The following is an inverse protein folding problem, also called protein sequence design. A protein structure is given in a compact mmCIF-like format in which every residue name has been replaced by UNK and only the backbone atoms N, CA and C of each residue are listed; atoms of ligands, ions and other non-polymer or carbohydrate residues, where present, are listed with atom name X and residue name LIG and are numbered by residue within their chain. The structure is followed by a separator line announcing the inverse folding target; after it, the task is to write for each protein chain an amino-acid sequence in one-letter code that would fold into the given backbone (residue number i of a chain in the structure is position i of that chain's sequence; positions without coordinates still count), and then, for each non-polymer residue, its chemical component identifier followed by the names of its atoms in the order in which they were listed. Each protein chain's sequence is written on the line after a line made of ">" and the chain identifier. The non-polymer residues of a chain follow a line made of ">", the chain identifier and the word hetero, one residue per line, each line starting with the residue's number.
data_IF_003204693545
#
_entry.id   IF_003204693545
#
_cell.length_a   1.000
_cell.length_b   1.000
_cell.length_c   1.000
_cell.angle_alpha   90.00
_cell.angle_beta   90.00
_cell.angle_gamma   90.00
#
_symmetry.space_group_name_H-M   'P 1'
#
loop_
_entity.id
_entity.type
_entity.pdbx_description
1 polymer ?
#
# COMPACT_ATOMS: atom_id res chain seq x y z
N UNK A 1 -12.23 -23.93 -1.80
CA UNK A 1 -12.26 -23.23 -2.62
C UNK A 1 -10.72 -23.15 -3.36
N UNK A 2 -10.50 -22.94 -4.55
CA UNK A 2 -8.87 -22.79 -5.07
C UNK A 2 -9.38 -21.32 -6.41
N UNK A 3 -8.28 -20.23 -5.17
CA UNK A 3 -8.22 -19.60 -5.87
C UNK A 3 -7.57 -19.55 -7.27
N UNK A 4 -7.99 -18.91 -8.97
CA UNK A 4 -7.07 -18.39 -9.70
C UNK A 4 -6.31 -17.42 -9.65
N UNK A 5 -5.26 -17.08 -9.83
CA UNK A 5 -4.49 -15.56 -10.45
C UNK A 5 -3.88 -15.21 -11.86
N UNK A 6 -5.17 -13.99 -11.68
CA UNK A 6 -5.03 -13.12 -12.62
C UNK A 6 -4.01 -11.93 -12.24
N UNK A 7 -3.19 -11.39 -13.66
CA UNK A 7 -1.69 -10.80 -13.63
C UNK A 7 -2.53 -9.40 -14.31
N UNK A 8 -2.29 -8.56 -14.09
CA UNK A 8 -2.24 -7.30 -15.51
C UNK A 8 -0.81 -6.39 -15.32
N UNK A 9 -0.34 -5.61 -15.93
CA UNK A 9 0.10 -4.57 -15.83
C UNK A 9 -0.29 -3.21 -16.81
N UNK A 10 0.18 -2.59 -15.68
CA UNK A 10 -0.58 -0.92 -16.21
C UNK A 10 0.64 0.48 -16.39
N UNK A 11 0.63 0.83 -17.32
CA UNK A 11 1.38 2.13 -17.29
C UNK A 11 0.33 3.19 -17.71
N UNK A 12 0.76 4.39 -16.93
CA UNK A 12 -0.16 5.37 -17.21
C UNK A 12 -1.55 4.79 -17.57
N UNK A 13 -2.03 3.92 -16.86
CA UNK A 13 -3.44 3.41 -16.77
C UNK A 13 -3.78 2.68 -18.05
N UNK A 14 -2.66 2.31 -18.84
CA UNK A 14 -2.72 1.63 -19.93
C UNK A 14 -2.74 0.40 -19.59
N UNK A 15 -3.59 -0.67 -19.88
CA UNK A 15 -3.06 -2.40 -19.72
C UNK A 15 -1.54 -2.64 -20.55
N UNK A 16 -0.42 -2.83 -20.03
CA UNK A 16 0.39 -3.18 -21.32
C UNK A 16 0.66 -4.62 -20.98
N UNK A 17 -0.25 -5.37 -20.45
CA UNK A 17 0.26 -6.89 -19.94
C UNK A 17 0.66 -7.78 -21.48
N UNK A 18 0.63 -7.43 -22.35
CA UNK A 18 0.49 -8.19 -24.04
C UNK A 18 2.33 -7.93 -23.92
N UNK A 19 2.38 -6.75 -24.03
CA UNK A 19 3.76 -5.90 -24.77
C UNK A 19 4.65 -6.64 -23.85
N UNK A 20 4.57 -6.68 -22.11
CA UNK A 20 5.92 -7.69 -21.32
C UNK A 20 5.89 -8.67 -21.84
N UNK A 21 4.44 -9.54 -22.28
CA UNK A 21 4.50 -11.00 -22.51
C UNK A 21 5.44 -11.17 -23.90
N UNK A 22 5.16 -9.98 -24.77
CA UNK A 22 5.88 -10.48 -26.46
C UNK A 22 7.30 -10.39 -26.29
N UNK A 23 7.79 -9.46 -25.36
CA UNK A 23 9.09 -8.94 -25.17
C UNK A 23 10.08 -10.05 -24.04
N UNK A 24 8.94 -10.82 -23.25
CA UNK A 24 9.28 -12.23 -22.43
C UNK A 24 10.27 -11.32 -20.57
N UNK A 25 9.17 -10.05 -20.29
CA UNK A 25 9.53 -8.76 -19.05
C UNK A 25 9.13 -9.26 -18.31
N UNK A 26 9.45 -10.00 -17.18
CA UNK A 26 8.24 -10.30 -15.82
C UNK A 26 7.57 -8.81 -15.49
N UNK A 27 6.27 -9.06 -14.97
CA UNK A 27 5.30 -8.58 -14.68
C UNK A 27 5.82 -7.89 -13.09
N UNK A 28 6.81 -7.90 -12.49
CA UNK A 28 7.14 -7.68 -11.20
C UNK A 28 7.85 -6.68 -11.32
N UNK A 29 7.60 -5.64 -11.00
CA UNK A 29 8.65 -4.10 -11.57
C UNK A 29 9.48 -4.40 -10.47
N UNK A 30 9.96 -4.62 -9.14
CA UNK A 30 10.63 -4.41 -8.03
C UNK A 30 11.82 -5.85 -8.43
N UNK A 31 12.14 -6.75 -8.96
CA UNK A 31 12.48 -8.32 -9.01
C UNK A 31 13.51 -7.49 -10.15
N UNK A 32 15.14 -8.29 -9.60
CA UNK A 32 16.05 -8.35 -10.33
C UNK A 32 16.21 -8.74 -12.02
N UNK A 33 14.93 -10.18 -12.13
CA UNK A 33 14.64 -10.61 -13.26
C UNK A 33 13.89 -9.73 -14.26
N UNK A 34 13.37 -8.86 -13.45
CA UNK A 34 12.50 -7.94 -14.46
C UNK A 34 13.72 -6.87 -15.05
N UNK A 35 14.41 -5.85 -14.63
CA UNK A 35 15.53 -5.08 -14.86
C UNK A 35 16.36 -6.02 -15.79
N UNK A 36 16.94 -7.03 -15.65
CA UNK A 36 17.84 -7.91 -16.32
C UNK A 36 16.96 -8.46 -17.76
N UNK A 37 15.84 -8.21 -18.16
CA UNK A 37 15.02 -8.37 -18.91
C UNK A 37 15.42 -7.04 -19.69
N UNK A 38 15.07 -6.01 -18.93
CA UNK A 38 15.10 -4.62 -19.97
C UNK A 38 16.29 -3.88 -20.26
N UNK A 39 17.45 -4.56 -19.62
CA UNK A 39 18.94 -4.93 -20.27
C UNK A 39 18.84 -5.44 -21.57
N UNK A 40 18.25 -6.50 -21.82
CA UNK A 40 18.61 -6.98 -23.52
C UNK A 40 17.50 -6.88 -24.00
N UNK A 41 16.34 -5.95 -24.25
CA UNK A 41 15.50 -4.96 -24.80
C UNK A 41 16.31 -5.13 -26.15
N UNK A 42 15.50 -5.06 -27.45
CA UNK A 42 15.99 -4.26 -28.42
C UNK A 42 16.14 -2.63 -28.64
N UNK A 43 16.84 -1.60 -28.88
CA UNK A 43 16.80 -0.29 -28.79
C UNK A 43 15.41 0.39 -29.25
N UNK A 44 15.12 0.06 -30.21
CA UNK A 44 13.68 0.87 -30.56
C UNK A 44 12.72 0.31 -30.06
N UNK A 45 12.18 -0.67 -29.13
CA UNK A 45 11.83 -1.37 -27.68
C UNK A 45 11.56 -0.25 -26.72
N UNK A 46 13.25 -0.25 -26.18
CA UNK A 46 13.84 0.44 -25.04
C UNK A 46 12.79 2.38 -25.68
N UNK A 47 13.17 2.81 -26.47
CA UNK A 47 13.21 4.08 -26.97
C UNK A 47 11.28 3.98 -27.01
N UNK A 48 10.70 2.83 -27.53
CA UNK A 48 9.09 3.17 -27.55
C UNK A 48 8.54 3.29 -26.16
N UNK A 49 9.17 2.72 -25.32
CA UNK A 49 8.34 1.97 -24.00
C UNK A 49 9.09 3.36 -23.16
N UNK A 50 9.97 3.97 -22.86
CA UNK A 50 10.79 5.21 -22.59
C UNK A 50 9.21 6.39 -23.06
N UNK A 51 9.54 6.79 -24.41
CA UNK A 51 8.21 7.74 -24.72
C UNK A 51 6.91 7.39 -24.35
N UNK A 52 6.51 5.91 -23.84
CA UNK A 52 5.47 6.07 -23.59
C UNK A 52 5.22 5.46 -21.85
N UNK A 53 6.26 6.51 -21.51
CA UNK A 53 6.51 6.12 -19.49
C UNK A 53 6.39 4.46 -19.07
N UNK A 54 6.58 3.34 -19.82
CA UNK A 54 7.15 2.11 -19.30
C UNK A 54 7.92 2.23 -18.24
N UNK A 55 9.23 2.40 -18.65
CA UNK A 55 10.15 2.30 -18.21
C UNK A 55 10.61 3.65 -18.26
N UNK A 56 11.85 4.07 -16.77
CA UNK A 56 12.33 5.13 -17.01
C UNK A 56 14.00 5.03 -17.14
N UNK A 57 14.79 5.92 -17.65
CA UNK A 57 16.27 6.12 -17.11
C UNK A 57 16.83 6.12 -15.88
N UNK A 58 17.31 5.16 -15.37
CA UNK A 58 17.64 5.15 -14.19
C UNK A 58 19.21 5.70 -14.17
N UNK A 59 19.16 7.22 -14.30
CA UNK A 59 20.38 8.02 -13.87
C UNK A 59 20.85 7.52 -12.41
N UNK A 60 22.03 7.49 -12.49
CA UNK A 60 22.85 7.57 -11.15
C UNK A 60 23.08 8.59 -11.03
N UNK A 61 23.43 8.32 -8.95
CA UNK A 61 23.16 9.69 -8.12
C UNK A 61 24.51 10.88 -8.84
N UNK A 62 25.03 10.14 -9.59
CA UNK A 62 26.76 10.71 -9.92
C UNK A 62 26.60 11.53 -11.60
N UNK A 63 25.94 10.60 -12.16
CA UNK A 63 26.01 11.27 -13.81
C UNK A 63 26.68 10.64 -14.83
N UNK A 64 27.62 9.64 -13.86
CA UNK A 64 29.02 8.99 -14.53
C UNK A 64 29.43 7.93 -15.21
N UNK A 65 28.11 7.22 -15.39
CA UNK A 65 27.74 6.15 -15.82
C UNK A 65 26.97 6.33 -17.44
N UNK A 66 28.49 5.95 -17.82
CA UNK A 66 28.01 5.65 -18.81
C UNK A 66 27.01 5.06 -20.13
N UNK A 67 27.16 4.23 -19.36
CA UNK A 67 25.79 3.07 -19.99
C UNK A 67 24.68 3.15 -19.04
N UNK A 68 23.04 3.79 -20.02
CA UNK A 68 21.73 3.92 -19.72
C UNK A 68 21.55 2.63 -19.27
N UNK A 69 20.94 2.72 -17.84
CA UNK A 69 19.73 1.81 -16.77
C UNK A 69 18.87 2.40 -16.90
N UNK A 70 17.85 1.09 -17.09
CA UNK A 70 16.43 1.23 -17.60
C UNK A 70 15.67 0.88 -16.15
N UNK A 71 14.97 1.42 -15.95
CA UNK A 71 13.82 0.60 -14.57
C UNK A 71 12.48 0.68 -14.71
N UNK A 72 11.82 -0.26 -14.62
CA UNK A 72 10.22 -0.47 -14.62
C UNK A 72 9.73 0.67 -13.84
N UNK A 73 8.70 1.19 -15.18
CA UNK A 73 7.75 2.17 -14.52
C UNK A 73 6.26 1.72 -14.60
N UNK A 74 5.50 0.62 -14.21
CA UNK A 74 4.53 0.53 -14.10
C UNK A 74 3.96 0.11 -12.79
N UNK A 75 2.63 -0.64 -12.63
CA UNK A 75 1.79 -1.09 -11.95
C UNK A 75 1.59 -2.23 -12.44
N UNK A 76 1.81 -3.86 -11.41
CA UNK A 76 0.89 -4.82 -11.48
C UNK A 76 -0.02 -5.10 -10.39
N UNK A 77 -0.85 -5.67 -11.24
CA UNK A 77 -2.21 -5.81 -10.52
C UNK A 77 -2.62 -6.99 -10.58
N UNK A 78 -2.12 -7.66 -9.30
CA UNK A 78 -2.76 -9.09 -9.17
C UNK A 78 -4.45 -9.44 -8.68
N UNK A 79 -4.95 -10.07 -8.86
CA UNK A 79 -6.25 -10.59 -8.96
C UNK A 79 -6.48 -11.79 -8.29
N UNK A 80 -7.42 -11.89 -7.27
CA UNK A 80 -7.60 -13.32 -7.26
C UNK A 80 -8.95 -13.45 -7.21
N UNK A 81 -9.17 -14.60 -8.52
CA UNK A 81 -11.10 -14.91 -8.51
C UNK A 81 -11.06 -16.47 -8.59
N UNK A 82 -12.56 -16.95 -8.18
CA UNK A 82 -13.04 -18.54 -8.19
C UNK A 82 -14.90 -17.69 -8.14
N UNK A 83 -15.44 -19.41 -9.07
CA UNK A 83 -16.49 -19.27 -8.99
C UNK A 83 -17.14 -19.37 -7.47
N UNK A 84 -18.14 -19.46 -7.32
CA UNK A 84 -18.58 -19.50 -5.72
C UNK A 84 -20.62 -19.49 -6.28
N UNK A 85 -20.94 -20.69 -5.46
CA UNK A 85 -22.60 -21.14 -5.60
C UNK A 85 -23.27 -20.42 -4.10
N UNK A 86 -24.20 -19.90 -4.30
CA UNK A 86 -25.25 -19.52 -3.35
C UNK A 86 -26.31 -20.25 -3.67
N UNK A 87 -26.82 -20.87 -3.08
CA UNK A 87 -27.64 -21.82 -2.43
C UNK A 87 -29.02 -20.83 -2.01
N UNK A 88 -30.05 -21.00 -2.88
CA UNK A 88 -31.01 -20.44 -2.17
C UNK A 88 -31.89 -20.18 -1.31
N UNK A 89 -32.34 -19.20 -0.37
CA UNK A 89 -32.37 -19.08 1.24
C UNK A 89 -31.52 -19.67 2.22
N UNK A 90 -30.13 -19.41 2.06
CA UNK A 90 -29.27 -20.02 2.78
C UNK A 90 -27.62 -19.15 2.65
N UNK A 91 -27.56 -19.16 4.06
CA UNK A 91 -25.96 -18.42 4.42
C UNK A 91 -24.69 -18.80 3.89
N UNK A 92 -24.02 -18.16 3.28
CA UNK A 92 -23.10 -18.54 3.24
C UNK A 92 -21.45 -17.56 4.02
N UNK A 93 -20.45 -18.47 4.22
CA UNK A 93 -20.13 -17.42 4.82
C UNK A 93 -18.92 -17.62 4.16
N UNK A 94 -17.81 -16.47 4.17
CA UNK A 94 -16.65 -16.54 3.33
C UNK A 94 -15.62 -15.67 4.25
N UNK A 95 -14.37 -16.57 4.63
CA UNK A 95 -13.65 -16.18 4.98
C UNK A 95 -11.92 -16.00 4.08
N UNK A 96 -11.54 -15.12 4.66
CA UNK A 96 -10.27 -14.88 3.31
C UNK A 96 -8.87 -14.37 4.42
N UNK A 97 -8.25 -15.55 4.08
CA UNK A 97 -6.37 -15.00 4.99
C UNK A 97 -5.42 -14.97 4.11
N UNK A 98 -4.76 -14.16 4.04
CA UNK A 98 -3.62 -14.05 3.06
C UNK A 98 -2.37 -12.69 3.85
N UNK A 99 -1.70 -12.97 3.43
CA UNK A 99 -0.15 -11.91 3.64
C UNK A 99 -0.87 -10.67 2.62
N UNK A 100 -1.11 -9.23 2.76
CA UNK A 100 -0.76 -8.40 2.19
C UNK A 100 0.81 -7.48 1.25
N UNK A 101 0.68 -7.34 0.46
CA UNK A 101 1.84 -6.50 0.39
C UNK A 101 1.84 -4.91 1.33
N UNK A 102 2.95 -4.89 1.62
CA UNK A 102 3.02 -3.70 2.45
C UNK A 102 3.43 -2.54 1.98
N UNK A 103 3.11 -1.13 1.80
CA UNK A 103 3.80 0.01 0.99
C UNK A 103 4.85 0.31 2.28
N UNK A 104 5.92 0.93 2.76
CA UNK A 104 6.34 1.81 3.17
C UNK A 104 7.55 2.89 2.62
N UNK A 105 8.04 3.65 3.56
CA UNK A 105 9.26 4.67 3.55
C UNK A 105 10.30 4.30 4.59
N UNK A 106 11.50 4.23 4.34
CA UNK A 106 12.52 4.20 5.48
C UNK A 106 12.73 5.53 6.50
N UNK A 107 11.64 6.00 6.64
CA UNK A 107 11.22 7.19 7.12
C UNK A 107 10.21 7.55 7.62
N UNK A 108 10.05 9.03 8.36
CA UNK A 108 8.51 9.69 8.50
C UNK A 108 8.84 10.73 7.65
N UNK A 109 7.93 10.46 6.64
CA UNK A 109 8.43 11.81 5.23
C UNK A 109 7.29 12.85 5.26
N UNK A 110 6.63 13.13 6.49
CA UNK A 110 5.50 14.23 5.80
C UNK A 110 6.17 14.92 8.17
N UNK A 111 7.77 14.61 8.89
CA UNK A 111 7.80 15.45 10.17
C UNK A 111 9.44 15.36 9.41
N UNK A 112 9.60 16.72 9.64
CA UNK A 112 11.54 16.86 9.43
C UNK A 112 11.55 18.65 9.83
N UNK A 113 12.55 18.87 10.04
CA UNK A 113 12.96 20.21 10.59
C UNK A 113 12.11 20.99 11.93
N UNK A 114 12.05 19.29 12.76
CA UNK A 114 11.05 19.61 14.07
C UNK A 114 9.45 20.09 13.79
N UNK A 115 8.72 20.46 12.72
CA UNK A 115 7.55 20.13 11.96
C UNK A 115 6.90 19.62 11.40
N UNK A 116 5.61 19.24 11.28
CA UNK A 116 5.02 18.64 10.39
C UNK A 116 5.01 19.46 8.89
N UNK A 117 5.58 18.91 7.74
CA UNK A 117 5.37 19.36 6.65
C UNK A 117 5.50 18.57 5.31
N UNK A 118 5.55 19.00 4.19
CA UNK A 118 5.76 17.70 3.20
C UNK A 118 4.25 17.93 2.51
N UNK A 119 4.24 16.22 2.80
CA UNK A 119 2.69 15.61 2.35
C UNK A 119 2.33 15.46 3.27
N UNK A 120 2.33 15.98 4.37
CA UNK A 120 1.68 16.07 5.64
C UNK A 120 -0.10 16.18 5.91
N UNK A 121 -0.61 17.50 5.33
CA UNK A 121 -1.91 17.42 4.63
C UNK A 121 -2.98 16.27 4.25
N UNK A 122 -1.80 15.52 3.27
CA UNK A 122 -2.66 14.22 2.68
C UNK A 122 -2.88 13.29 3.34
N UNK A 123 -1.22 12.68 3.76
CA UNK A 123 -1.38 11.69 5.06
C UNK A 123 -2.64 12.11 6.31
N UNK A 124 -2.47 13.51 7.27
CA UNK A 124 -3.22 13.55 7.97
C UNK A 124 -5.27 13.40 7.21
N UNK A 125 -5.12 13.34 6.20
CA UNK A 125 -6.73 13.63 5.59
C UNK A 125 -7.08 12.07 5.22
N UNK A 126 -6.17 11.19 4.68
CA UNK A 126 -5.56 9.86 4.32
C UNK A 126 -5.77 8.80 5.53
N UNK A 127 -4.99 9.07 6.61
CA UNK A 127 -4.94 8.05 7.65
C UNK A 127 -5.85 8.90 8.77
N UNK A 128 -6.61 9.41 9.05
CA UNK A 128 -6.84 10.41 10.09
C UNK A 128 -6.03 10.42 11.48
N UNK A 129 -5.10 11.16 11.07
CA UNK A 129 -3.85 11.83 11.93
C UNK A 129 -4.18 12.97 13.25
N UNK A 130 -4.61 12.21 14.12
CA UNK A 130 -5.42 12.84 15.55
C UNK A 130 -4.23 13.37 16.25
N UNK A 131 -4.61 14.49 17.15
CA UNK A 131 -3.77 15.12 18.10
C UNK A 131 -2.68 14.07 18.62
N UNK A 132 -3.70 12.67 19.43
CA UNK A 132 -2.63 11.77 20.31
C UNK A 132 -1.63 11.16 19.18
N UNK A 133 -2.03 11.10 18.41
CA UNK A 133 -0.64 10.46 17.17
C UNK A 133 0.18 11.72 16.66
N UNK A 134 -0.16 12.89 16.42
CA UNK A 134 0.85 13.81 16.08
C UNK A 134 1.67 14.10 17.11
N UNK A 135 1.13 13.87 18.60
CA UNK A 135 1.84 14.35 19.85
C UNK A 135 2.62 13.44 20.09
N UNK A 136 2.30 11.87 19.61
CA UNK A 136 3.51 11.30 19.51
C UNK A 136 4.42 10.97 18.55
N UNK A 137 4.85 11.51 17.56
CA UNK A 137 5.57 11.92 16.48
C UNK A 137 6.23 13.18 17.24
N UNK A 138 5.76 14.15 17.62
CA UNK A 138 6.27 14.95 18.40
C UNK A 138 7.20 14.67 19.19
N UNK A 139 7.10 13.76 20.30
CA UNK A 139 7.78 13.35 21.24
C UNK A 139 8.96 12.24 20.97
N UNK A 140 8.35 11.45 19.90
CA UNK A 140 9.77 10.48 19.23
C UNK A 140 10.73 11.56 18.62
N UNK A 141 10.34 12.46 17.88
CA UNK A 141 11.07 13.31 17.17
C UNK A 141 11.93 14.60 18.86
N UNK A 142 11.55 14.22 19.66
CA UNK A 142 12.41 15.43 20.49
C UNK A 142 13.16 14.03 21.52
N UNK A 143 12.71 13.17 21.68
CA UNK A 143 13.62 12.35 22.11
C UNK A 143 14.80 11.55 21.47
N UNK A 144 15.14 12.09 20.14
CA UNK A 144 15.86 11.49 19.49
C UNK A 144 17.35 12.94 19.12
N UNK A 145 18.31 12.64 19.27
CA UNK A 145 19.46 13.99 19.48
C UNK A 145 19.43 14.84 17.76
N UNK A 146 18.67 13.97 16.81
CA UNK A 146 19.12 14.30 15.31
C UNK A 146 17.88 14.94 15.25
N UNK A 147 17.02 14.69 16.22
CA UNK A 147 15.37 16.32 15.75
C UNK A 147 14.29 14.98 14.75
N UNK A 148 14.59 13.84 14.28
CA UNK A 148 14.00 12.87 14.02
C UNK A 148 13.29 11.87 14.46
N UNK A 149 11.99 11.34 14.26
CA UNK A 149 11.38 10.17 15.10
C UNK A 149 11.58 9.18 13.81
N UNK A 150 12.41 8.52 14.84
CA UNK A 150 12.86 7.04 14.74
C UNK A 150 11.61 5.92 14.46
N UNK A 151 11.60 6.22 13.31
CA UNK A 151 10.24 5.36 12.76
C UNK A 151 10.55 5.19 11.34
N UNK A 152 10.14 3.79 11.19
CA UNK A 152 9.69 3.60 9.35
C UNK A 152 8.22 3.56 8.69
N UNK A 153 7.87 3.83 8.07
CA UNK A 153 6.59 3.95 7.96
C UNK A 153 6.06 2.66 6.89
N UNK A 154 5.21 2.19 7.49
CA UNK A 154 4.18 0.84 6.70
C UNK A 154 3.24 1.49 6.56
N UNK A 155 2.26 1.00 5.49
CA UNK A 155 1.09 1.60 4.54
C UNK A 155 0.28 0.19 4.53
N UNK A 156 -0.94 0.10 4.64
CA UNK A 156 -1.51 -0.84 4.54
C UNK A 156 -3.02 -0.45 3.94
N UNK A 157 -3.32 -0.81 2.65
CA UNK A 157 -4.82 -0.28 2.65
C UNK A 157 -5.91 -1.86 2.42
N UNK A 158 -7.02 -1.68 2.12
CA UNK A 158 -8.39 -2.63 2.12
C UNK A 158 -9.37 -1.80 1.27
N UNK A 159 -9.67 -2.39 0.54
CA UNK A 159 -10.90 -2.09 -0.58
C UNK A 159 -12.06 -2.29 -0.11
N UNK A 160 -12.76 -1.32 0.90
CA UNK A 160 -14.33 -1.41 1.22
C UNK A 160 -15.16 -1.08 0.91
N UNK A 161 -15.00 -0.31 0.10
CA UNK A 161 -16.12 0.89 -0.82
C UNK A 161 -16.91 -0.36 -1.74
N UNK A 162 -16.17 -1.00 -2.24
CA UNK A 162 -16.87 -1.72 -3.15
C UNK A 162 -18.07 -2.60 -2.61
N UNK A 163 -18.21 -2.98 -1.26
CA UNK A 163 -19.23 -3.54 -0.41
C UNK A 163 -20.54 -2.83 -0.61
N UNK A 164 -20.28 -1.21 -0.79
CA UNK A 164 -21.71 -0.50 -1.29
C UNK A 164 -22.29 -1.15 -2.39
N UNK A 165 -22.21 -2.00 -2.95
CA UNK A 165 -22.53 -2.48 -4.37
C UNK A 165 -23.25 -3.74 -3.76
N UNK A 166 -23.07 -4.49 -2.59
CA UNK A 166 -24.43 -5.70 -2.13
C UNK A 166 -25.57 -4.99 -2.44
N UNK A 167 -26.18 -6.08 -2.36
CA UNK A 167 -27.89 -5.73 -2.93
C UNK A 167 -28.71 -4.81 -2.12
N UNK A 168 -28.41 -4.78 -0.28
CA UNK A 168 -28.86 -3.39 0.61
C UNK A 168 -28.22 -2.17 0.64
N UNK A 169 -26.93 -2.45 -0.05
CA UNK A 169 -26.11 -0.96 -0.04
C UNK A 169 -25.10 -0.81 1.14
N UNK A 170 -25.76 -1.57 1.97
CA UNK A 170 -25.00 -1.77 3.33
C UNK A 170 -24.02 -3.11 3.24
N UNK A 171 -22.93 -2.94 4.30
CA UNK A 171 -22.36 -4.46 4.85
C UNK A 171 -22.66 -4.95 6.16
N UNK A 172 -23.95 -4.21 6.54
CA UNK A 172 -24.75 -4.88 7.89
C UNK A 172 -23.78 -4.71 9.12
N UNK A 173 -23.48 -5.71 10.15
CA UNK A 173 -22.77 -5.64 11.09
C UNK A 173 -21.15 -6.07 10.80
N UNK A 174 -20.48 -4.47 10.99
CA UNK A 174 -18.66 -4.40 10.69
C UNK A 174 -18.08 -4.44 11.75
N UNK A 175 -17.10 -4.87 11.97
CA UNK A 175 -16.49 -5.07 12.64
C UNK A 175 -14.68 -5.16 12.00
N UNK A 176 -13.62 -4.00 12.57
CA UNK A 176 -12.33 -3.98 12.16
C UNK A 176 -11.65 -4.09 13.70
N UNK A 177 -10.84 -4.96 13.42
CA UNK A 177 -9.86 -5.10 14.55
C UNK A 177 -8.40 -5.07 13.72
N UNK A 178 -7.76 -4.01 14.36
CA UNK A 178 -6.27 -3.35 14.01
C UNK A 178 -4.88 -3.92 14.71
N UNK A 179 -4.09 -4.77 14.51
CA UNK A 179 -2.81 -5.43 15.39
C UNK A 179 -1.38 -5.05 14.83
N UNK A 180 -1.38 -3.68 15.87
CA UNK A 180 -0.30 -2.93 14.82
C UNK A 180 1.43 -3.49 15.17
N UNK A 181 1.62 -5.05 16.13
CA UNK A 181 2.54 -5.92 15.91
C UNK A 181 3.27 -5.68 16.99
N UNK A 182 3.48 -4.08 17.56
CA UNK A 182 4.48 -4.03 18.53
C UNK A 182 3.95 -2.61 19.10
N UNK A 183 3.93 -2.81 20.90
CA UNK A 183 3.27 -1.63 21.75
C UNK A 183 4.33 -0.25 21.27
N UNK A 184 5.22 -0.14 20.80
CA UNK A 184 6.13 0.84 20.89
C UNK A 184 5.87 1.63 19.43
N UNK A 185 5.00 0.67 18.40
CA UNK A 185 4.72 1.17 17.09
C UNK A 185 3.73 2.81 16.79
N UNK A 186 3.70 3.93 16.78
CA UNK A 186 2.38 4.03 16.55
C UNK A 186 1.35 3.94 15.55
N UNK A 187 -0.03 3.80 15.23
CA UNK A 187 -0.96 3.56 14.41
C UNK A 187 -1.96 4.64 14.23
N UNK A 188 -2.26 5.21 13.35
CA UNK A 188 -3.37 5.59 12.76
C UNK A 188 -4.42 5.59 11.36
N UNK A 189 -5.46 5.72 11.62
CA UNK A 189 -6.50 5.17 10.40
C UNK A 189 -7.62 6.06 10.74
N UNK A 190 -8.66 5.75 10.17
CA UNK A 190 -9.95 6.14 9.92
C UNK A 190 -11.28 5.31 10.40
N UNK A 191 -11.21 5.78 11.45
CA UNK A 191 -12.23 5.17 12.12
C UNK A 191 -13.41 5.59 13.72
N UNK A 192 -14.70 5.07 13.80
CA UNK A 192 -15.06 6.08 14.60
C UNK A 192 -15.35 5.10 15.67
N UNK A 193 -15.29 5.89 17.07
CA UNK A 193 -15.45 5.36 18.52
C UNK A 193 -14.27 3.92 18.68
N UNK A 194 -12.91 3.92 17.67
CA UNK A 194 -11.91 3.28 18.11
C UNK A 194 -11.53 2.75 18.97
N UNK A 195 -11.53 1.54 19.79
CA UNK A 195 -11.18 1.58 21.05
C UNK A 195 -9.77 0.63 21.30
N UNK A 196 -9.13 0.85 22.06
CA UNK A 196 -7.68 -0.09 22.41
C UNK A 196 -8.34 -1.15 23.37
N UNK A 197 -7.86 -2.40 22.68
CA UNK A 197 -8.51 -3.79 23.38
C UNK A 197 -7.32 -4.62 23.76
N UNK A 198 -6.07 -3.83 23.18
CA UNK A 198 -4.89 -4.62 23.69
C UNK A 198 -3.61 -3.51 23.97
N UNK A 199 -2.24 -4.20 24.27
CA UNK A 199 -0.59 -3.34 23.91
C UNK A 199 -0.70 -3.01 22.54
N UNK A 200 -1.48 -3.76 21.94
CA UNK A 200 -0.83 -3.77 20.04
C UNK A 200 -2.53 -3.53 19.32
N UNK A 201 -3.64 -4.04 19.47
CA UNK A 201 -4.94 -4.25 19.19
C UNK A 201 -5.89 -2.67 19.80
N UNK A 202 -6.61 -2.11 18.40
CA UNK A 202 -7.60 -0.97 18.34
C UNK A 202 -9.03 -2.62 17.34
N UNK A 203 -9.67 -1.52 18.41
CA UNK A 203 -11.04 -2.41 17.26
C UNK A 203 -11.99 -1.21 17.60
N UNK A 204 -12.71 -1.64 16.52
CA UNK A 204 -14.14 -0.39 16.35
C UNK A 204 -15.43 -1.32 15.49
N UNK A 205 -16.82 -1.42 15.70
CA UNK A 205 -17.91 -2.26 15.68
C UNK A 205 -18.57 -1.03 15.13
N UNK A 206 -19.67 -1.50 14.18
CA UNK A 206 -20.15 -0.45 13.35
C UNK A 206 -22.06 -1.39 12.85
N UNK A 207 -23.06 -0.82 13.49
CA UNK A 207 -24.39 -1.71 12.61
C UNK A 207 -24.59 -0.80 11.41
N UNK A 208 -25.42 -1.67 10.50
CA UNK A 208 -25.75 -1.10 9.19
C UNK A 208 -24.60 -0.21 8.65
N UNK A 209 -23.36 -1.06 8.28
CA UNK A 209 -22.42 -0.01 8.11
C UNK A 209 -22.67 0.30 6.63
N UNK A 210 -22.61 1.38 6.14
CA UNK A 210 -21.97 1.73 4.76
C UNK A 210 -20.60 2.33 4.46
N UNK A 211 -19.71 1.74 3.56
CA UNK A 211 -18.34 1.65 3.38
C UNK A 211 -18.05 3.07 2.23
N UNK A 212 -18.21 4.09 3.24
CA UNK A 212 -18.42 5.55 2.32
C UNK A 212 -17.07 5.58 1.91
N UNK A 213 -15.81 5.14 2.31
CA UNK A 213 -14.28 5.04 2.56
C UNK A 213 -13.61 3.72 2.07
N UNK A 214 -12.51 3.39 1.55
CA UNK A 214 -11.65 2.39 1.25
C UNK A 214 -10.81 2.58 3.02
N UNK A 215 -10.41 0.97 3.54
CA UNK A 215 -9.21 1.84 5.16
C UNK A 215 -7.88 1.21 4.12
N UNK A 216 -7.52 2.86 5.13
CA UNK A 216 -6.15 2.94 5.06
C UNK A 216 -5.71 3.25 6.16
N UNK A 217 -4.75 2.45 6.77
CA UNK A 217 -3.85 2.22 7.88
C UNK A 217 -2.10 2.54 7.78
N UNK A 218 -1.84 3.39 8.52
CA UNK A 218 -0.81 4.01 8.64
C UNK A 218 -0.17 3.35 10.08
N UNK A 219 0.93 2.80 9.97
CA UNK A 219 1.69 2.35 10.90
C UNK A 219 3.68 2.67 11.17
N UNK A 220 3.49 3.22 12.15
CA UNK A 220 5.03 4.02 12.49
C UNK A 220 5.71 3.10 13.21
N UNK A 221 6.60 2.05 12.10
CA UNK A 221 7.31 1.09 13.11
C UNK A 221 8.57 1.40 13.76
N UNK A 222 9.31 1.37 15.08
CA UNK A 222 10.71 1.85 15.21
C UNK A 222 11.33 1.17 14.26
N UNK A 223 12.11 1.80 14.81
CA UNK A 223 13.77 1.78 13.57
C UNK A 223 14.98 0.92 14.28
N UNK A 224 14.49 0.78 15.76
CA UNK A 224 15.62 0.53 16.89
C UNK A 224 14.55 -0.90 17.13
N UNK A 225 15.19 -2.33 17.34
CA UNK A 225 14.23 -3.33 17.57
C UNK A 225 13.84 -3.52 18.87
N UNK A 226 12.29 -3.60 18.87
CA UNK A 226 11.73 -4.23 20.36
C UNK A 226 12.21 -3.53 21.53
#
# INVERSE_FOLDING_TARGET
>A
VKPQLEQKVFALGIDISAELKAQNVPFYPFGDAAKAALAKLPQAVVDDWVNRGIIIEDTGSDGTETTKVYTPFWQLRSTYWWRSTFPANKDVHVSHHYRPSVGGTSSVSFFYDGKFQGQYAAYKARYCMDGTFENAVRKAAKDDPDGYPKYVENRIAYILTTGGNWATGTIGKFKLTIDKGNPKALVSFCGDNVKKTGPTTFEMTADDFYPERDIDILILEPTDGN
#
